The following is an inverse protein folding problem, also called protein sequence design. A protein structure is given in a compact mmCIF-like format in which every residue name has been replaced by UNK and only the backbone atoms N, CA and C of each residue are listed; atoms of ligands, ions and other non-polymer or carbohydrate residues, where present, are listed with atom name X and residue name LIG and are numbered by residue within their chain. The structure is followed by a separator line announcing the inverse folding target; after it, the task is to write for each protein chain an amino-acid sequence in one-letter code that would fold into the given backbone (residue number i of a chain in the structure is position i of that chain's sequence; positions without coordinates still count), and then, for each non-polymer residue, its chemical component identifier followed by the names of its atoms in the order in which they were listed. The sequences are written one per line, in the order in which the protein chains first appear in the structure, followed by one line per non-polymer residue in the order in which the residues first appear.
data_IF_529520481817
#
_entry.id   IF_529520481817
#
_cell.length_a   1.000
_cell.length_b   1.000
_cell.length_c   1.000
_cell.angle_alpha   90.00
_cell.angle_beta   90.00
_cell.angle_gamma   90.00
#
_symmetry.space_group_name_H-M   'P 1'
#
loop_
_entity.id
_entity.type
_entity.pdbx_description
1 polymer ?
#
# COMPACT_ATOMS: atom_id res chain seq x y z
N UNK A 1 47.50 -0.78 -14.25
CA UNK A 1 46.63 -0.20 -12.88
C UNK A 1 45.88 -0.90 -12.79
N UNK A 2 46.29 -1.20 -11.25
CA UNK A 2 45.50 -2.20 -9.95
C UNK A 2 44.04 -1.80 -10.08
N UNK A 3 43.35 -2.33 -10.41
CA UNK A 3 42.11 -2.48 -9.91
C UNK A 3 41.80 -2.46 -8.42
N UNK A 4 41.60 -2.13 -7.34
CA UNK A 4 41.17 -2.62 -6.26
C UNK A 4 39.88 -2.76 -6.38
N UNK A 5 39.64 -3.49 -5.99
CA UNK A 5 37.71 -3.97 -6.03
C UNK A 5 36.90 -3.00 -4.53
N UNK A 6 36.15 -2.13 -4.65
CA UNK A 6 35.56 -2.08 -3.80
C UNK A 6 34.82 -3.07 -2.66
N UNK A 7 34.70 -2.73 -1.47
CA UNK A 7 34.05 -3.82 -0.65
C UNK A 7 32.62 -4.06 -0.63
N UNK A 8 31.81 -5.10 -0.33
CA UNK A 8 30.89 -5.12 -0.61
C UNK A 8 29.87 -4.51 0.10
N UNK A 9 29.90 -3.42 0.66
CA UNK A 9 28.62 -2.26 1.17
C UNK A 9 28.89 -0.88 0.35
N UNK A 10 30.16 -0.76 0.07
CA UNK A 10 31.00 -0.14 -0.75
C UNK A 10 29.84 0.14 -2.36
N UNK A 11 30.30 -1.99 -2.91
CA UNK A 11 29.66 -1.68 -3.93
C UNK A 11 28.20 -1.63 -3.79
N UNK A 12 27.46 -1.93 -2.83
CA UNK A 12 26.21 -1.90 -2.83
C UNK A 12 25.51 -0.86 -2.82
N UNK A 13 26.73 0.09 -2.11
CA UNK A 13 25.72 1.70 -1.90
C UNK A 13 25.97 2.31 -3.37
N UNK A 14 26.85 2.12 -3.57
CA UNK A 14 26.64 2.82 -5.14
C UNK A 14 25.89 2.29 -5.94
N UNK A 15 25.37 1.09 -6.44
CA UNK A 15 24.69 0.21 -7.19
C UNK A 15 23.51 0.81 -6.76
N UNK A 16 22.79 1.22 -5.27
CA UNK A 16 21.85 2.05 -4.79
C UNK A 16 21.49 3.64 -5.89
N UNK A 17 22.69 4.44 -5.58
CA UNK A 17 23.36 5.41 -5.95
C UNK A 17 23.02 5.77 -7.72
N UNK A 18 23.41 4.56 -7.91
CA UNK A 18 22.93 4.79 -9.38
C UNK A 18 21.49 4.47 -9.93
N UNK A 19 21.04 3.45 -9.36
CA UNK A 19 19.72 3.09 -9.46
C UNK A 19 18.90 4.16 -9.02
N UNK A 20 18.71 4.83 -7.74
CA UNK A 20 17.78 5.96 -7.36
C UNK A 20 18.28 7.32 -8.33
N UNK A 21 19.37 6.86 -8.94
CA UNK A 21 19.54 8.41 -10.14
C UNK A 21 19.24 8.31 -11.15
N UNK A 22 19.01 6.45 -11.53
CA UNK A 22 18.24 6.56 -13.32
C UNK A 22 17.12 6.21 -12.75
N UNK A 23 16.44 6.17 -11.48
CA UNK A 23 14.83 5.63 -11.65
C UNK A 23 14.15 6.84 -12.19
N UNK A 24 12.92 6.48 -13.14
CA UNK A 24 12.20 6.95 -13.94
C UNK A 24 11.26 7.76 -13.17
N UNK A 25 11.01 8.95 -13.92
CA UNK A 25 10.16 9.78 -13.18
C UNK A 25 9.40 9.54 -13.00
N UNK A 26 9.04 10.47 -11.87
CA UNK A 26 7.41 10.36 -10.85
C UNK A 26 6.32 10.29 -12.02
N UNK A 27 5.48 9.54 -11.88
CA UNK A 27 3.58 9.95 -12.76
C UNK A 27 2.88 10.02 -11.57
N UNK A 28 1.65 10.49 -12.00
CA UNK A 28 0.62 10.48 -11.50
C UNK A 28 -0.53 9.10 -12.06
N UNK A 29 -0.39 8.47 -11.32
CA UNK A 29 -1.35 6.92 -11.40
C UNK A 29 -2.92 6.40 -10.59
N UNK A 30 -3.80 6.07 -11.20
CA UNK A 30 -4.76 5.36 -10.13
C UNK A 30 -4.38 4.48 -9.08
N UNK A 31 -5.06 4.59 -8.04
CA UNK A 31 -5.17 3.28 -7.13
C UNK A 31 -5.15 2.23 -7.72
N UNK A 32 -5.50 1.58 -8.88
CA UNK A 32 -5.72 -0.08 -9.14
C UNK A 32 -4.71 0.22 -10.19
N UNK A 33 -3.82 1.08 -10.63
CA UNK A 33 -3.12 1.11 -11.41
C UNK A 33 -1.24 1.20 -10.66
N UNK A 34 -1.83 1.02 -9.74
CA UNK A 34 -0.64 1.53 -8.43
C UNK A 34 0.65 0.22 -7.84
N UNK A 35 -0.24 -0.75 -7.84
CA UNK A 35 0.22 -2.22 -8.02
C UNK A 35 1.76 -2.62 -8.24
N UNK A 36 2.64 -2.75 -7.39
CA UNK A 36 3.99 -2.68 -7.61
C UNK A 36 4.82 -1.67 -7.99
N UNK A 37 4.63 -0.81 -8.29
CA UNK A 37 5.08 0.78 -8.22
C UNK A 37 5.82 1.53 -6.79
N UNK A 38 6.15 2.28 -7.09
CA UNK A 38 7.13 3.08 -5.70
C UNK A 38 6.93 3.68 -5.45
N UNK A 39 5.88 4.43 -4.39
CA UNK A 39 5.93 5.96 -4.10
C UNK A 39 6.85 7.04 -4.07
N UNK A 40 6.71 7.69 -4.91
CA UNK A 40 7.38 9.04 -5.44
C UNK A 40 7.72 9.99 -4.71
N UNK A 41 6.43 10.00 -3.49
CA UNK A 41 6.52 10.99 -2.28
C UNK A 41 5.99 10.72 -1.09
N UNK A 42 6.08 11.02 0.26
CA UNK A 42 5.37 9.96 0.83
C UNK A 42 4.06 10.24 1.09
N UNK A 43 3.64 8.84 1.73
CA UNK A 43 1.78 9.30 1.80
C UNK A 43 1.45 9.73 3.04
N UNK A 44 0.90 10.44 2.81
CA UNK A 44 0.10 11.81 4.41
C UNK A 44 -1.36 11.65 3.95
N UNK A 45 -1.66 11.80 5.49
CA UNK A 45 -3.17 11.28 5.29
C UNK A 45 -4.04 12.99 4.75
N UNK A 46 -4.93 13.06 4.06
CA UNK A 46 -5.67 14.20 3.49
C UNK A 46 -7.02 14.29 4.44
N UNK A 47 -7.31 13.60 5.37
CA UNK A 47 -8.07 13.90 6.20
C UNK A 47 -7.77 13.22 7.79
N UNK A 48 -8.18 13.48 8.58
CA UNK A 48 -8.08 12.86 9.63
C UNK A 48 -8.33 11.07 9.99
N UNK A 49 -7.89 9.93 10.88
CA UNK A 49 -8.66 8.54 10.21
C UNK A 49 -8.72 8.58 11.79
N UNK A 50 -10.69 8.18 12.15
CA UNK A 50 -11.26 8.29 11.38
C UNK A 50 -11.79 9.83 11.29
N UNK A 51 -12.52 10.14 10.11
CA UNK A 51 -12.41 11.04 9.59
C UNK A 51 -13.58 12.61 10.25
N UNK A 52 -14.39 11.51 11.14
CA UNK A 52 -14.68 12.39 12.04
C UNK A 52 -15.12 11.17 13.77
N UNK A 53 -15.87 11.43 14.74
CA UNK A 53 -16.10 10.33 15.85
C UNK A 53 -17.15 9.39 15.71
N UNK A 54 -16.54 8.23 15.88
CA UNK A 54 -17.18 6.69 14.76
C UNK A 54 -17.66 6.42 16.45
N UNK A 55 -18.54 5.40 16.48
CA UNK A 55 -19.17 4.79 17.45
C UNK A 55 -17.81 3.35 17.15
N UNK A 56 -17.05 2.88 18.39
CA UNK A 56 -16.89 1.70 18.44
C UNK A 56 -17.84 0.48 18.98
N UNK A 57 -19.16 0.62 18.92
CA UNK A 57 -19.55 -0.36 19.50
C UNK A 57 -21.04 -0.49 18.73
N UNK A 58 -22.21 -1.49 18.84
CA UNK A 58 -23.56 -0.77 18.49
C UNK A 58 -24.15 -0.39 19.96
N UNK A 59 -25.12 0.33 20.38
CA UNK A 59 -25.27 1.28 21.39
C UNK A 59 -26.47 2.23 21.21
N UNK A 60 -26.69 3.13 21.98
CA UNK A 60 -27.23 4.08 22.65
C UNK A 60 -26.93 5.51 22.09
N UNK A 61 -26.24 5.76 21.39
CA UNK A 61 -25.64 7.72 21.69
C UNK A 61 -26.69 8.40 22.74
N UNK A 62 -26.56 8.94 23.39
CA UNK A 62 -27.77 10.16 24.07
C UNK A 62 -26.93 11.55 24.85
N UNK A 63 -27.49 11.96 25.03
CA UNK A 63 -27.82 13.26 25.78
C UNK A 63 -28.59 13.53 26.77
N UNK A 64 -28.11 14.15 27.99
CA UNK A 64 -28.54 14.38 28.91
C UNK A 64 -28.46 13.08 30.05
N UNK A 65 -29.29 13.04 30.96
CA UNK A 65 -29.61 12.21 32.82
C UNK A 65 -30.28 11.06 32.00
N UNK A 66 -30.64 9.62 32.44
CA UNK A 66 -31.44 8.59 31.71
C UNK A 66 -31.98 8.46 32.63
N UNK A 67 -33.63 8.08 32.47
CA UNK A 67 -34.25 7.57 31.25
C UNK A 67 -34.02 8.07 29.82
N UNK A 68 -33.18 8.21 28.58
CA UNK A 68 -33.84 8.76 27.64
C UNK A 68 -34.54 8.67 26.36
N UNK A 69 -35.54 8.80 26.07
CA UNK A 69 -36.82 9.17 24.82
C UNK A 69 -35.54 8.18 23.54
N UNK A 70 -35.94 7.35 23.24
CA UNK A 70 -35.26 6.58 21.72
C UNK A 70 -35.78 7.62 20.75
N UNK A 71 -35.19 8.15 19.88
CA UNK A 71 -35.84 9.22 18.82
C UNK A 71 -35.74 8.90 17.23
N UNK A 72 -34.70 8.23 16.98
CA UNK A 72 -34.37 7.47 16.28
C UNK A 72 -33.04 6.81 16.14
N UNK A 73 -32.53 6.38 14.75
CA UNK A 73 -30.92 5.15 14.57
C UNK A 73 -30.50 5.93 13.99
N UNK A 74 -29.04 6.37 14.02
CA UNK A 74 -28.12 6.74 13.20
C UNK A 74 -27.22 5.12 12.44
N UNK A 75 -26.98 4.92 11.49
CA UNK A 75 -26.24 4.05 10.39
C UNK A 75 -24.89 4.47 9.99
N UNK A 76 -23.98 3.96 9.80
CA UNK A 76 -22.70 4.00 9.06
C UNK A 76 -22.96 4.22 7.76
N UNK A 77 -22.56 5.49 7.15
CA UNK A 77 -23.16 6.41 6.23
C UNK A 77 -24.15 7.74 6.22
N UNK A 78 -24.78 7.70 7.32
CA UNK A 78 -25.74 8.65 7.34
C UNK A 78 -24.79 9.68 8.54
N UNK A 79 -25.04 10.98 8.38
CA UNK A 79 -25.10 12.42 9.56
C UNK A 79 -26.28 12.44 10.06
N UNK A 80 -25.98 12.25 11.39
CA UNK A 80 -26.96 12.22 12.32
C UNK A 80 -27.57 13.80 12.89
N UNK A 81 -28.83 14.40 13.24
CA UNK A 81 -28.76 15.84 13.81
C UNK A 81 -28.51 15.25 15.41
N UNK A 82 -28.10 16.76 15.65
CA UNK A 82 -27.95 16.82 17.01
C UNK A 82 -28.96 16.14 17.94
N UNK A 83 -28.74 16.01 19.25
CA UNK A 83 -29.59 15.17 20.19
C UNK A 83 -30.06 16.42 20.80
N UNK A 84 -31.48 16.69 21.37
CA UNK A 84 -32.20 17.45 22.41
C UNK A 84 -31.70 16.62 23.80
N UNK A 85 -31.57 17.09 25.08
CA UNK A 85 -31.60 16.79 26.38
C UNK A 85 -32.42 15.98 26.66
N UNK A 86 -32.48 14.89 27.74
CA UNK A 86 -33.27 13.68 27.56
C UNK A 86 -33.39 12.68 26.71
N UNK A 87 -32.90 12.72 25.40
CA UNK A 87 -32.88 11.95 24.29
C UNK A 87 -31.70 11.23 23.53
N UNK A 88 -32.27 9.92 23.31
CA UNK A 88 -31.21 8.88 22.83
C UNK A 88 -31.61 8.18 20.80
N UNK A 89 -30.24 8.18 20.76
CA UNK A 89 -30.82 7.57 18.89
C UNK A 89 -29.79 6.10 19.17
N UNK A 90 -30.32 4.88 18.90
CA UNK A 90 -29.92 3.81 18.56
C UNK A 90 -28.68 4.18 17.23
N UNK A 91 -27.26 3.67 17.67
CA UNK A 91 -26.01 3.69 16.82
C UNK A 91 -25.91 2.13 16.82
N UNK A 92 -25.29 2.70 15.19
CA UNK A 92 -23.93 1.15 14.74
C UNK A 92 -22.72 1.51 15.17
N UNK A 93 -22.21 0.62 15.17
CA UNK A 93 -20.38 0.57 14.84
C UNK A 93 -20.33 1.17 13.94
N UNK A 94 -18.84 2.29 13.64
CA UNK A 94 -18.91 2.70 12.62
C UNK A 94 -19.75 3.59 12.13
N UNK A 95 -20.75 3.81 12.95
CA UNK A 95 -21.92 5.13 12.47
C UNK A 95 -21.05 6.58 12.94
N UNK A 96 -21.30 7.96 12.49
CA UNK A 96 -21.26 9.06 13.18
C UNK A 96 -21.66 9.45 14.37
N UNK A 97 -21.15 9.67 15.69
CA UNK A 97 -21.09 9.97 16.68
C UNK A 97 -22.10 11.02 16.81
N UNK A 98 -22.99 11.43 17.44
CA UNK A 98 -23.97 12.94 17.17
C UNK A 98 -22.89 13.53 17.95
N UNK A 99 -23.69 14.83 17.50
CA UNK A 99 -22.59 16.13 18.19
C UNK A 99 -23.25 16.41 19.06
N UNK A 100 -22.37 16.56 20.89
CA UNK A 100 -22.94 17.03 21.69
C UNK A 100 -23.38 15.97 22.71
N UNK A 101 -23.19 14.72 22.66
CA UNK A 101 -23.65 13.36 22.91
C UNK A 101 -22.81 13.63 24.47
N UNK A 102 -23.40 12.93 25.68
CA UNK A 102 -22.54 13.02 26.61
C UNK A 102 -22.70 11.27 27.21
N UNK A 103 -23.04 10.31 26.79
CA UNK A 103 -23.03 8.82 26.74
C UNK A 103 -23.72 8.59 25.78
N UNK A 104 -22.64 7.14 25.76
CA UNK A 104 -22.78 6.05 24.83
C UNK A 104 -23.16 4.79 25.57
N UNK A 105 -23.99 4.07 25.54
CA UNK A 105 -24.34 2.89 26.19
C UNK A 105 -24.62 1.55 25.08
N UNK A 106 -23.99 0.87 25.47
CA UNK A 106 -23.52 -0.61 24.09
C UNK A 106 -25.06 -0.75 24.30
N UNK A 107 -25.85 -1.73 23.70
CA UNK A 107 -26.80 -2.83 23.76
C UNK A 107 -27.09 -3.65 24.81
N UNK A 108 -25.62 -4.50 25.10
CA UNK A 108 -25.62 -5.03 26.00
C UNK A 108 -25.78 -4.42 27.39
N UNK A 109 -25.48 -3.52 27.54
CA UNK A 109 -25.24 -2.71 28.84
C UNK A 109 -26.30 -1.83 29.19
N UNK A 110 -27.80 -1.77 28.15
CA UNK A 110 -28.34 -1.25 28.32
C UNK A 110 -29.90 -1.89 28.26
N UNK A 111 -30.76 -1.10 29.43
CA UNK A 111 -32.66 -1.51 29.74
C UNK A 111 -33.12 -0.42 29.35
N UNK A 112 -34.21 -1.36 29.06
CA UNK A 112 -35.51 -0.39 28.15
C UNK A 112 -36.91 -0.70 29.60
N UNK A 113 -36.75 0.78 30.60
CA UNK A 113 -37.57 1.01 31.62
C UNK A 113 -38.86 1.10 31.24
N UNK A 114 -39.34 1.43 30.16
CA UNK A 114 -40.55 1.68 29.52
C UNK A 114 -40.60 1.34 28.11
N UNK A 115 -41.50 1.72 26.88
CA UNK A 115 -41.65 1.66 25.69
C UNK A 115 -41.15 2.86 25.03
N UNK A 116 -40.15 2.85 24.09
CA UNK A 116 -39.57 3.41 23.59
C UNK A 116 -38.27 4.32 24.70
N UNK A 117 -38.01 4.05 25.35
CA UNK A 117 -36.76 4.46 26.29
C UNK A 117 -35.95 3.64 26.97
N UNK A 118 -34.73 4.08 26.94
CA UNK A 118 -33.59 3.35 27.40
C UNK A 118 -32.76 4.35 28.65
N UNK A 119 -32.18 3.06 28.91
CA UNK A 119 -31.40 3.55 30.41
C UNK A 119 -29.94 2.64 30.23
N UNK A 120 -28.59 2.98 30.99
CA UNK A 120 -28.27 2.26 31.32
C UNK A 120 -26.57 3.29 31.78
N UNK A 121 -25.50 2.45 31.91
CA UNK A 121 -24.38 3.62 32.52
C UNK A 121 -23.22 3.25 31.46
N UNK A 122 -22.85 4.55 31.02
CA UNK A 122 -22.07 4.19 29.86
C UNK A 122 -20.84 4.17 30.67
N UNK A 123 -19.34 3.28 29.69
CA UNK A 123 -18.34 3.53 30.86
C UNK A 123 -17.09 4.26 31.23
N UNK A 124 -16.31 4.56 31.83
CA UNK A 124 -15.33 5.49 31.73
C UNK A 124 -14.63 5.78 30.96
N UNK A 125 -14.49 5.15 30.07
CA UNK A 125 -13.46 5.36 28.59
C UNK A 125 -14.91 5.87 27.47
N UNK A 126 -15.07 6.90 26.65
CA UNK A 126 -15.88 6.63 25.61
C UNK A 126 -15.76 5.22 24.51
N UNK A 127 -17.06 5.06 24.32
CA UNK A 127 -16.76 3.93 23.26
C UNK A 127 -17.15 4.30 22.07
N UNK A 128 -16.63 4.91 21.61
CA UNK A 128 -16.44 5.94 20.41
C UNK A 128 -14.84 6.11 20.24
N UNK A 129 -14.59 6.77 19.05
CA UNK A 129 -13.20 6.94 18.60
C UNK A 129 -13.22 8.28 18.08
N UNK A 130 -12.23 8.79 18.55
CA UNK A 130 -12.38 10.57 18.16
C UNK A 130 -11.89 10.76 16.77
N UNK A 131 -11.90 12.12 15.62
CA UNK A 131 -11.40 12.60 14.86
C UNK A 131 -9.75 11.97 15.08
N UNK A 132 -9.18 11.53 13.96
CA UNK A 132 -7.86 11.43 14.24
C UNK A 132 -7.07 10.95 15.01
N UNK A 133 -7.67 9.90 15.98
CA UNK A 133 -7.52 8.80 16.48
C UNK A 133 -6.01 7.79 15.89
N UNK A 134 -6.55 7.22 14.78
CA UNK A 134 -5.56 6.52 13.97
C UNK A 134 -4.18 7.73 13.57
N UNK A 135 -4.55 8.32 12.85
CA UNK A 135 -3.83 9.24 12.43
C UNK A 135 -4.19 10.80 12.18
N UNK A 136 -3.66 12.23 12.08
CA UNK A 136 -4.40 12.90 12.31
C UNK A 136 -3.63 13.73 10.62
N UNK A 137 -4.07 14.53 9.97
CA UNK A 137 -4.39 15.12 8.56
C UNK A 137 -3.70 15.65 8.38
N UNK A 138 -2.72 15.07 7.88
CA UNK A 138 -1.29 15.53 7.24
C UNK A 138 0.16 14.76 7.90
N UNK A 139 -0.51 14.12 8.41
CA UNK A 139 0.60 12.89 9.15
C UNK A 139 1.57 11.79 8.36
N UNK A 140 2.57 12.07 8.08
CA UNK A 140 2.96 11.20 6.62
C UNK A 140 3.34 9.66 7.71
N UNK A 141 2.35 8.80 6.96
CA UNK A 141 2.17 7.44 7.22
C UNK A 141 3.63 6.11 6.60
N UNK A 142 3.34 6.79 5.47
CA UNK A 142 4.97 5.89 4.60
C UNK A 142 5.76 6.91 4.09
N UNK A 143 6.85 6.55 3.67
CA UNK A 143 7.86 7.79 3.41
C UNK A 143 7.65 7.54 1.46
N UNK A 144 8.67 8.05 0.99
CA UNK A 144 8.76 7.85 -0.21
C UNK A 144 9.59 6.93 -0.26
N UNK A 145 10.10 5.86 -1.70
CA UNK A 145 10.43 4.75 -1.72
C UNK A 145 9.64 3.66 -1.39
N UNK A 146 8.63 3.72 -0.77
CA UNK A 146 7.90 2.37 -0.32
C UNK A 146 7.29 2.11 -1.15
N UNK A 147 7.48 0.68 -1.28
CA UNK A 147 6.62 -0.01 -2.34
C UNK A 147 5.50 -0.50 -2.36
N UNK A 148 4.78 0.00 -3.37
CA UNK A 148 2.97 0.31 -3.39
C UNK A 148 2.86 -1.36 -3.08
N UNK A 149 2.27 -1.77 -2.24
CA UNK A 149 1.41 -3.31 -2.30
C UNK A 149 -0.37 -2.96 -2.13
N UNK A 150 -0.75 -3.90 -2.14
CA UNK A 150 -2.35 -4.01 -1.80
C UNK A 150 -3.03 -3.09 -0.74
N UNK A 151 -2.26 -3.46 0.12
CA UNK A 151 -2.17 -3.26 1.65
C UNK A 151 -2.31 -1.17 1.77
N UNK A 152 -0.63 -0.91 0.97
CA UNK A 152 -0.74 0.52 0.83
C UNK A 152 -1.72 1.13 0.02
N UNK A 153 -2.36 0.49 -1.11
CA UNK A 153 -3.19 0.85 -2.17
C UNK A 153 -4.57 1.01 -0.88
N UNK A 154 -4.79 0.01 0.08
CA UNK A 154 -5.91 0.13 0.83
C UNK A 154 -6.17 1.47 2.06
N UNK A 155 -4.33 1.55 2.66
CA UNK A 155 -4.32 2.94 3.41
C UNK A 155 -4.31 3.83 2.80
N UNK A 156 -3.71 4.24 1.40
CA UNK A 156 -3.75 5.42 0.52
C UNK A 156 -5.37 5.84 0.33
N UNK A 157 -6.40 4.63 -0.57
CA UNK A 157 -7.63 4.91 -0.23
C UNK A 157 -8.19 5.22 1.01
N UNK A 158 -8.24 5.12 2.24
CA UNK A 158 -8.60 5.26 3.77
C UNK A 158 -8.06 6.69 3.72
N UNK A 159 -7.37 7.03 3.64
CA UNK A 159 -6.57 8.56 3.35
C UNK A 159 -7.34 9.15 2.57
N UNK A 160 -7.96 8.96 1.63
CA UNK A 160 -8.53 9.86 1.04
C UNK A 160 -8.10 9.74 -0.61
N UNK A 161 -7.17 9.21 -0.81
CA UNK A 161 -6.42 9.03 -2.51
C UNK A 161 -7.30 8.69 -3.20
N UNK A 162 -7.44 9.41 -4.64
CA UNK A 162 -7.90 8.57 -6.09
C UNK A 162 -6.75 8.62 -6.53
N UNK A 163 -5.74 8.73 -6.80
CA UNK A 163 -4.22 8.59 -7.48
C UNK A 163 -3.38 9.05 -6.52
N UNK A 164 -1.71 8.16 -6.88
CA UNK A 164 -0.51 8.55 -6.02
C UNK A 164 0.35 8.59 -6.89
N UNK A 165 1.31 9.65 -6.30
CA UNK A 165 2.61 9.66 -7.52
C UNK A 165 3.88 8.75 -6.96
N UNK A 166 3.94 7.91 -8.60
CA UNK A 166 4.53 6.77 -8.39
C UNK A 166 5.74 7.10 -9.09
N UNK A 167 6.74 6.08 -8.79
CA UNK A 167 7.22 5.81 -9.81
C UNK A 167 7.02 4.17 -10.02
N UNK A 168 7.11 3.84 -11.83
CA UNK A 168 7.03 2.90 -12.20
C UNK A 168 8.45 1.98 -12.11
N UNK A 169 8.44 0.35 -12.06
CA UNK A 169 9.64 -0.21 -12.51
C UNK A 169 10.85 -0.34 -13.27
N UNK A 170 11.51 -0.08 -13.22
CA UNK A 170 12.38 -0.27 -14.74
C UNK A 170 12.45 -1.10 -15.34
N UNK A 171 12.67 -1.00 -16.32
CA UNK A 171 12.45 -2.15 -17.95
C UNK A 171 14.20 -2.72 -17.47
N UNK A 172 14.01 -3.85 -17.60
CA UNK A 172 15.26 -4.88 -17.29
C UNK A 172 15.27 -5.86 -18.57
N UNK A 173 16.29 -5.64 -19.23
CA UNK A 173 16.86 -7.09 -20.40
C UNK A 173 17.80 -7.61 -19.46
N UNK A 174 17.63 -8.82 -20.33
CA UNK A 174 18.35 -9.76 -19.19
C UNK A 174 19.31 -10.85 -20.34
N UNK A 175 21.06 -10.51 -20.05
CA UNK A 175 21.48 -11.22 -21.36
C UNK A 175 22.11 -12.37 -20.75
N UNK A 176 22.09 -13.90 -21.38
CA UNK A 176 23.06 -15.00 -20.62
C UNK A 176 23.89 -15.12 -21.88
N UNK A 177 25.25 -15.12 -21.34
CA UNK A 177 26.32 -15.38 -22.36
C UNK A 177 26.74 -17.42 -22.28
N UNK A 178 27.39 -17.61 -22.70
CA UNK A 178 28.20 -18.79 -23.38
C UNK A 178 27.89 -20.21 -24.09
N UNK A 179 28.60 -20.25 -24.82
CA UNK A 179 28.38 -21.48 -25.81
C UNK A 179 27.86 -22.58 -25.32
N UNK A 180 28.61 -23.08 -23.92
CA UNK A 180 28.25 -24.32 -23.06
C UNK A 180 26.59 -24.34 -22.94
N UNK A 181 25.88 -23.23 -23.00
CA UNK A 181 24.79 -23.17 -22.43
C UNK A 181 23.09 -23.86 -23.33
N UNK A 182 22.44 -25.30 -23.04
CA UNK A 182 21.31 -25.39 -23.37
C UNK A 182 20.06 -24.48 -23.20
N UNK A 183 19.50 -23.76 -23.89
CA UNK A 183 18.14 -23.13 -23.08
C UNK A 183 16.79 -24.61 -23.64
N UNK A 184 17.17 -25.32 -23.52
CA UNK A 184 15.76 -26.39 -23.42
C UNK A 184 16.77 -27.56 -23.30
N UNK A 185 15.76 -28.35 -22.68
CA UNK A 185 15.83 -30.06 -22.68
C UNK A 185 16.77 -30.30 -21.61
N UNK A 186 16.95 -31.72 -21.56
CA UNK A 186 18.27 -31.88 -19.69
C UNK A 186 19.42 -31.34 -20.57
N UNK A 187 20.49 -31.26 -19.98
CA UNK A 187 21.60 -31.21 -20.04
C UNK A 187 22.58 -32.43 -20.36
N UNK A 188 23.61 -32.33 -21.08
CA UNK A 188 24.17 -33.37 -22.19
C UNK A 188 25.62 -33.05 -23.15
N UNK A 189 25.98 -33.80 -24.00
CA UNK A 189 26.78 -33.83 -24.70
C UNK A 189 27.88 -32.10 -24.40
N UNK A 190 28.42 -32.11 -23.30
CA UNK A 190 28.99 -31.29 -22.77
C UNK A 190 28.58 -29.45 -22.71
N UNK A 191 27.00 -29.71 -22.77
CA UNK A 191 26.39 -28.38 -22.25
C UNK A 191 25.52 -28.67 -21.37
N UNK A 192 25.62 -27.43 -20.34
CA UNK A 192 25.05 -27.30 -19.27
C UNK A 192 23.58 -26.55 -19.32
N UNK A 193 22.46 -26.96 -18.73
CA UNK A 193 21.43 -26.01 -18.72
C UNK A 193 21.00 -25.12 -18.36
N UNK A 194 20.89 -24.06 -19.15
CA UNK A 194 20.28 -22.53 -18.29
C UNK A 194 19.76 -22.27 -17.42
N UNK A 195 20.12 -22.07 -16.15
CA UNK A 195 19.34 -22.23 -15.00
C UNK A 195 18.49 -20.82 -14.56
N UNK A 196 19.62 -19.36 -15.14
CA UNK A 196 19.34 -18.36 -14.87
C UNK A 196 18.19 -17.49 -16.16
N UNK A 197 18.39 -17.87 -16.74
CA UNK A 197 17.23 -17.28 -17.78
C UNK A 197 16.39 -17.41 -17.82
N UNK A 198 15.71 -18.80 -17.25
CA UNK A 198 14.00 -19.15 -16.75
C UNK A 198 13.83 -17.91 -15.87
N UNK A 199 14.73 -18.16 -14.50
CA UNK A 199 14.71 -17.54 -13.21
C UNK A 199 14.71 -15.89 -12.97
N UNK A 200 15.31 -15.22 -13.72
CA UNK A 200 15.96 -13.89 -14.01
C UNK A 200 14.28 -12.89 -13.94
N UNK A 201 13.65 -13.52 -14.89
CA UNK A 201 12.20 -12.72 -15.10
C UNK A 201 11.40 -12.82 -14.45
N UNK A 202 11.48 -14.18 -12.80
CA UNK A 202 10.75 -13.75 -12.31
C UNK A 202 11.02 -12.84 -10.97
N UNK A 203 12.07 -13.42 -11.20
CA UNK A 203 13.03 -12.53 -9.56
C UNK A 203 13.05 -11.14 -9.93
N UNK A 204 13.18 -10.53 -11.38
CA UNK A 204 13.03 -8.95 -11.75
C UNK A 204 11.52 -8.36 -11.11
N UNK A 205 10.15 -9.29 -11.97
CA UNK A 205 9.15 -9.03 -11.33
C UNK A 205 8.89 -8.87 -9.96
N UNK A 206 9.06 -10.11 -8.87
CA UNK A 206 9.41 -9.97 -7.74
C UNK A 206 10.09 -8.57 -6.95
N UNK A 207 10.35 -7.87 -7.62
CA UNK A 207 11.81 -6.74 -7.16
C UNK A 207 11.24 -5.48 -7.48
N UNK A 208 9.77 -5.68 -8.86
CA UNK A 208 9.28 -4.38 -8.95
C UNK A 208 9.57 -4.32 -10.52
N UNK A 209 10.49 -4.88 -11.39
CA UNK A 209 11.25 -4.34 -12.42
C UNK A 209 10.47 -5.34 -13.83
N UNK A 210 10.72 -4.75 -14.84
CA UNK A 210 9.87 -4.82 -15.91
C UNK A 210 10.61 -5.66 -17.38
N UNK A 211 10.53 -7.52 -17.34
CA UNK A 211 11.12 -8.17 -18.14
C UNK A 211 11.31 -7.18 -19.34
N UNK A 212 11.73 -6.88 -20.09
CA UNK A 212 11.78 -6.54 -21.75
C UNK A 212 12.03 -7.63 -22.70
N UNK A 213 11.18 -8.16 -23.51
CA UNK A 213 10.35 -8.95 -24.03
C UNK A 213 11.83 -9.30 -25.08
N UNK A 214 12.40 -10.45 -25.66
CA UNK A 214 13.27 -10.22 -26.54
C UNK A 214 15.02 -10.88 -25.88
N UNK A 215 15.19 -10.84 -24.89
CA UNK A 215 16.62 -10.76 -24.41
C UNK A 215 16.59 -11.72 -23.54
N UNK A 216 15.73 -12.57 -22.94
CA UNK A 216 15.83 -13.87 -22.36
C UNK A 216 14.53 -14.54 -22.79
N UNK A 217 14.62 -16.16 -22.54
CA UNK A 217 15.88 -16.83 -23.28
C UNK A 217 15.57 -16.68 -24.51
N UNK A 218 16.43 -16.09 -25.43
CA UNK A 218 16.37 -15.82 -26.51
C UNK A 218 18.11 -16.66 -27.70
N UNK A 219 18.33 -18.20 -26.72
CA UNK A 219 19.77 -18.62 -26.78
C UNK A 219 20.45 -17.77 -25.81
N UNK A 220 22.18 -18.64 -25.58
CA UNK A 220 22.89 -17.97 -25.06
C UNK A 220 23.64 -16.88 -26.41
N UNK A 221 24.26 -15.94 -26.16
CA UNK A 221 24.86 -15.00 -26.85
C UNK A 221 25.89 -15.88 -27.30
N UNK A 222 26.50 -15.83 -28.47
CA UNK A 222 27.56 -16.45 -28.91
C UNK A 222 28.98 -15.69 -27.96
N UNK A 223 29.93 -16.79 -27.65
CA UNK A 223 30.59 -16.18 -26.86
C UNK A 223 31.95 -15.08 -27.61
N UNK A 224 31.77 -14.27 -28.25
CA UNK A 224 32.67 -13.21 -28.95
C UNK A 224 32.33 -12.00 -28.86
N UNK A 225 33.18 -11.58 -28.75
CA UNK A 225 33.35 -9.97 -28.36
C UNK A 225 32.36 -9.18 -29.50
N UNK A 226 32.24 -9.26 -30.77
CA UNK A 226 31.31 -8.71 -31.49
C UNK A 226 29.92 -9.12 -30.80
N UNK A 227 29.46 -10.20 -30.55
CA UNK A 227 28.33 -10.85 -30.44
C UNK A 227 28.24 -9.82 -29.20
N UNK A 228 28.47 -9.86 -28.01
CA UNK A 228 28.52 -9.31 -26.95
C UNK A 228 28.24 -7.51 -26.82
N UNK A 229 28.76 -7.48 -27.32
CA UNK A 229 28.46 -6.11 -27.62
C UNK A 229 27.60 -5.29 -28.38
N UNK A 230 27.47 -6.11 -29.36
CA UNK A 230 26.02 -6.32 -30.45
C UNK A 230 24.65 -6.64 -28.97
N UNK A 231 24.77 -7.58 -28.44
CA UNK A 231 23.46 -7.77 -27.56
C UNK A 231 23.32 -6.57 -26.39
N UNK A 232 24.55 -6.15 -25.57
CA UNK A 232 24.62 -4.94 -25.14
C UNK A 232 23.88 -3.79 -25.60
N UNK A 233 24.18 -3.62 -26.55
CA UNK A 233 23.63 -2.34 -27.28
C UNK A 233 22.21 -2.31 -27.63
N UNK A 234 22.21 -3.70 -28.01
CA UNK A 234 20.35 -3.70 -28.38
C UNK A 234 19.88 -3.92 -26.86
N UNK A 235 20.44 -4.00 -25.90
CA UNK A 235 19.52 -4.09 -24.94
C UNK A 235 19.71 -3.01 -23.87
N UNK A 236 20.80 -1.92 -24.42
CA UNK A 236 20.71 -1.03 -23.50
C UNK A 236 19.82 0.04 -24.66
N UNK A 237 19.23 0.11 -25.78
CA UNK A 237 18.66 0.61 -26.39
C UNK A 237 17.33 0.08 -25.98
N UNK A 238 16.96 -0.53 -25.57
CA UNK A 238 15.29 -1.37 -25.45
C UNK A 238 15.30 -1.49 -23.65
N UNK A 239 15.64 -0.72 -23.05
CA UNK A 239 16.02 -1.34 -21.57
C UNK A 239 16.47 -0.23 -20.85
N UNK A 240 16.14 -0.33 -18.92
CA UNK A 240 16.44 1.34 -18.65
C UNK A 240 17.59 0.43 -17.46
N UNK A 241 17.78 -1.13 -17.40
CA UNK A 241 18.68 -2.25 -16.98
C UNK A 241 19.51 -3.19 -17.57
N UNK A 242 20.16 -3.56 -17.64
CA UNK A 242 20.63 -4.57 -18.82
C UNK A 242 21.88 -5.65 -17.42
#
# INVERSE_FOLDING_TARGET
MTIIAPDWATARAEAYRVGAESSAEPAQVSLEDADGATLATPLVTLTDLPAFPTSSVDGFAARGTPPWRVVGQVLAGSVPERLEDGTAVEIATGAMVPEGIEALVRVEDSESPQPGHVTGEPRPRPDWRDAGEEAAKGEELLPAGTPVTPGVIGLAASCGYDDLMVRRGPRAAVLVFGDELAISGAPGDGRVRDSLGPSMPAWLRRFGAEPVAGFAPRGPVEDTLDAHVAAIRDALDAADLV
#
